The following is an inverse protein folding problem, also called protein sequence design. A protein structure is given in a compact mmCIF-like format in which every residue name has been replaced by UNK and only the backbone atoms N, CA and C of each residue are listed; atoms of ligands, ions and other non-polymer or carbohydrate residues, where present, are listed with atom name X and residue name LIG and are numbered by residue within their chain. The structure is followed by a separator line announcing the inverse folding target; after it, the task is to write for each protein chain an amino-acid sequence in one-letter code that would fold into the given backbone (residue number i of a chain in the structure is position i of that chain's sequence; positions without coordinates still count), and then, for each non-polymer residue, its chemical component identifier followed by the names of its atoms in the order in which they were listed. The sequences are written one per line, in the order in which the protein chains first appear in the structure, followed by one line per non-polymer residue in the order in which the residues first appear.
data_IF_748449363818
#
_entry.id   IF_748449363818
#
_cell.length_a   1.000
_cell.length_b   1.000
_cell.length_c   1.000
_cell.angle_alpha   90.00
_cell.angle_beta   90.00
_cell.angle_gamma   90.00
#
_symmetry.space_group_name_H-M   'P 1'
#
loop_
_entity.id
_entity.type
_entity.pdbx_description
1 polymer ?
#
# COMPACT_ATOMS: atom_id res chain seq x y z
N UNK A 1 -12.34 42.00 19.32
CA UNK A 1 -11.77 43.02 18.16
C UNK A 1 -11.73 42.33 17.05
N UNK A 2 -11.96 42.88 15.86
CA UNK A 2 -11.93 42.59 14.57
C UNK A 2 -10.24 42.19 14.22
N UNK A 3 -9.50 41.26 14.09
CA UNK A 3 -8.29 41.03 13.09
C UNK A 3 -8.12 41.84 12.28
N UNK A 4 -6.99 43.10 11.82
CA UNK A 4 -7.09 44.02 10.71
C UNK A 4 -5.90 42.76 10.29
N UNK A 5 -6.43 42.37 8.71
CA UNK A 5 -5.30 41.81 7.86
C UNK A 5 -5.12 42.57 7.26
N UNK A 6 -3.85 42.93 6.60
CA UNK A 6 -3.01 43.96 5.64
C UNK A 6 -3.10 43.54 4.52
N UNK A 7 -3.93 43.83 3.83
CA UNK A 7 -4.24 43.65 2.20
C UNK A 7 -2.85 43.58 1.34
N UNK A 8 -2.50 42.34 0.61
CA UNK A 8 -1.20 42.34 0.11
C UNK A 8 -1.42 43.13 -1.32
N UNK A 9 0.01 43.50 -1.55
CA UNK A 9 0.25 44.54 -2.44
C UNK A 9 -0.22 44.13 -4.08
N UNK A 10 -0.80 44.96 -5.13
CA UNK A 10 -1.37 44.31 -6.05
C UNK A 10 -0.44 43.57 -7.00
N UNK A 11 0.88 44.28 -6.69
CA UNK A 11 2.06 43.26 -6.99
C UNK A 11 2.57 42.11 -6.94
N UNK A 12 2.37 42.27 -5.40
CA UNK A 12 2.86 40.78 -4.88
C UNK A 12 1.66 39.91 -5.17
N UNK A 13 0.54 39.94 -5.58
CA UNK A 13 -0.61 39.25 -6.10
C UNK A 13 -0.33 38.76 -7.43
N UNK A 14 -0.08 39.83 -8.20
CA UNK A 14 0.41 38.98 -9.83
C UNK A 14 1.56 38.49 -9.78
N UNK A 15 2.42 38.47 -8.91
CA UNK A 15 3.84 37.47 -8.59
C UNK A 15 3.16 36.12 -8.02
N UNK A 16 2.50 36.19 -7.37
CA UNK A 16 2.04 35.17 -6.58
C UNK A 16 0.70 34.31 -7.35
N UNK A 17 -0.03 35.04 -8.00
CA UNK A 17 -0.88 34.59 -9.07
C UNK A 17 -0.58 33.09 -9.67
N UNK A 18 0.52 32.85 -10.32
CA UNK A 18 0.93 31.66 -11.04
C UNK A 18 1.36 30.48 -10.39
N UNK A 19 1.84 30.20 -8.70
CA UNK A 19 1.68 29.42 -7.84
C UNK A 19 0.39 29.31 -7.68
N UNK A 20 -0.34 30.64 -7.10
CA UNK A 20 -1.75 30.53 -6.83
C UNK A 20 -2.38 29.16 -7.89
N UNK A 21 -2.34 29.65 -8.72
CA UNK A 21 -3.15 28.41 -9.83
C UNK A 21 -2.68 27.43 -10.28
N UNK A 22 -1.61 27.11 -9.83
CA UNK A 22 -0.65 25.67 -9.82
C UNK A 22 -1.41 25.14 -8.67
N UNK A 23 -1.12 25.57 -7.54
CA UNK A 23 -1.46 25.11 -6.17
C UNK A 23 -3.09 24.88 -6.16
N UNK A 24 -3.76 25.76 -6.73
CA UNK A 24 -5.28 25.87 -6.72
C UNK A 24 -5.86 24.37 -8.08
N UNK A 25 -5.06 24.18 -9.00
CA UNK A 25 -5.12 23.28 -10.10
C UNK A 25 -4.66 22.08 -9.07
N UNK A 26 -3.64 21.81 -8.28
CA UNK A 26 -3.42 20.79 -7.63
C UNK A 26 -4.49 20.12 -6.83
N UNK A 27 -4.95 21.35 -5.82
CA UNK A 27 -6.11 20.99 -4.89
C UNK A 27 -7.24 20.13 -5.90
N UNK A 28 -7.64 20.85 -6.66
CA UNK A 28 -8.94 20.69 -7.56
C UNK A 28 -8.82 19.37 -7.87
N UNK A 29 -7.72 19.16 -8.70
CA UNK A 29 -6.80 17.59 -9.22
C UNK A 29 -7.16 16.53 -7.71
N UNK A 30 -6.72 17.02 -6.80
CA UNK A 30 -6.46 15.77 -5.83
C UNK A 30 -7.60 15.88 -4.84
N UNK A 31 -8.68 16.57 -4.88
CA UNK A 31 -10.22 16.55 -4.70
C UNK A 31 -10.93 15.43 -5.73
N UNK A 32 -10.56 15.60 -6.97
CA UNK A 32 -11.19 14.77 -7.65
C UNK A 32 -11.10 13.10 -7.17
N UNK A 33 -11.73 12.70 -7.17
CA UNK A 33 -11.76 11.00 -6.55
C UNK A 33 -11.83 10.24 -7.91
N UNK A 34 -10.60 10.75 -8.71
CA UNK A 34 -10.85 9.55 -10.44
C UNK A 34 -10.85 8.19 -10.30
N UNK A 35 -10.72 7.26 -9.18
CA UNK A 35 -11.25 5.61 -8.75
C UNK A 35 -12.93 5.87 -9.03
N UNK A 36 -13.87 6.56 -8.45
CA UNK A 36 -14.68 6.53 -8.51
C UNK A 36 -15.88 6.76 -9.99
N UNK A 37 -14.85 7.69 -10.68
CA UNK A 37 -15.32 7.51 -12.35
C UNK A 37 -14.55 6.85 -13.36
N UNK A 38 -13.64 5.61 -12.62
CA UNK A 38 -13.18 4.85 -13.36
C UNK A 38 -13.84 3.83 -14.56
N UNK A 39 -14.92 3.11 -13.91
CA UNK A 39 -15.48 2.37 -14.94
C UNK A 39 -17.01 3.15 -15.71
N UNK A 40 -17.03 4.52 -15.22
CA UNK A 40 -18.13 5.29 -16.24
C UNK A 40 -17.74 5.87 -17.20
N UNK A 41 -16.14 6.82 -16.53
CA UNK A 41 -15.90 7.78 -17.79
C UNK A 41 -14.52 6.96 -18.56
N UNK A 42 -14.15 6.11 -17.62
CA UNK A 42 -12.32 6.16 -18.32
C UNK A 42 -12.45 4.73 -19.68
N UNK A 43 -13.59 3.92 -19.36
CA UNK A 43 -13.91 2.94 -20.24
C UNK A 43 -14.56 3.42 -21.51
N UNK A 44 -15.75 4.34 -21.97
CA UNK A 44 -15.89 4.94 -22.70
C UNK A 44 -14.93 5.79 -23.65
N UNK A 45 -14.22 6.87 -22.04
CA UNK A 45 -13.14 7.54 -23.00
C UNK A 45 -12.42 7.01 -23.54
N UNK A 46 -11.97 5.60 -22.99
CA UNK A 46 -10.52 4.78 -24.27
C UNK A 46 -11.22 4.41 -25.24
N UNK A 47 -12.37 4.01 -25.25
CA UNK A 47 -13.09 3.58 -26.35
C UNK A 47 -13.23 4.46 -27.73
N UNK A 48 -13.72 5.57 -27.38
CA UNK A 48 -13.59 7.01 -28.41
C UNK A 48 -12.53 7.52 -28.71
N UNK A 49 -11.46 6.96 -27.85
CA UNK A 49 -9.79 7.42 -28.50
C UNK A 49 -9.66 6.38 -29.35
N UNK A 50 -10.33 5.22 -28.77
CA UNK A 50 -9.58 3.98 -30.19
C UNK A 50 -10.15 4.28 -31.41
N UNK A 51 -12.23 4.44 -31.22
CA UNK A 51 -12.36 4.55 -32.49
C UNK A 51 -11.82 6.08 -33.25
N UNK A 52 -11.96 7.11 -32.62
CA UNK A 52 -11.33 8.25 -33.10
C UNK A 52 -9.66 8.09 -33.67
N UNK A 53 -9.09 7.62 -33.14
CA UNK A 53 -7.78 7.12 -34.07
C UNK A 53 -7.65 6.43 -35.20
N UNK A 54 -8.78 5.65 -35.17
CA UNK A 54 -9.11 4.50 -36.51
C UNK A 54 -9.70 5.47 -37.45
N UNK A 55 -10.50 6.57 -37.39
CA UNK A 55 -10.73 7.20 -38.35
C UNK A 55 -10.05 8.28 -38.53
N UNK A 56 -9.49 8.70 -37.75
CA UNK A 56 -7.98 9.46 -38.15
C UNK A 56 -6.95 8.82 -39.36
N UNK A 57 -6.90 7.83 -39.02
CA UNK A 57 -5.92 6.93 -39.75
C UNK A 57 -6.71 6.32 -41.28
N UNK A 58 -8.22 6.42 -40.78
CA UNK A 58 -8.85 5.61 -42.29
C UNK A 58 -8.56 7.11 -43.45
N UNK A 59 -9.01 8.27 -42.78
CA UNK A 59 -8.86 9.45 -43.85
C UNK A 59 -7.71 9.52 -44.41
N UNK A 60 -6.79 9.61 -43.37
CA UNK A 60 -4.63 9.75 -43.47
C UNK A 60 -5.03 8.63 -45.11
N UNK A 61 -5.29 7.37 -44.83
CA UNK A 61 -4.96 6.03 -46.02
C UNK A 61 -5.84 6.16 -46.76
N UNK A 62 -7.15 7.12 -46.65
CA UNK A 62 -8.04 7.61 -47.96
C UNK A 62 -7.08 8.60 -48.86
N UNK A 63 -6.65 9.31 -48.26
CA UNK A 63 -6.06 10.64 -48.77
C UNK A 63 -4.62 10.82 -49.54
N UNK A 64 -3.59 9.55 -49.08
CA UNK A 64 -2.18 9.17 -48.91
C UNK A 64 -2.72 8.80 -50.43
N UNK A 65 -3.88 7.77 -50.79
CA UNK A 65 -3.80 6.66 -51.72
C UNK A 65 -4.25 7.62 -52.94
N UNK A 66 -4.02 8.78 -53.19
CA UNK A 66 -4.18 9.71 -54.81
C UNK A 66 -2.74 9.51 -55.36
N UNK A 67 -2.58 8.76 -55.75
CA UNK A 67 -2.19 8.38 -57.36
C UNK A 67 -0.74 8.64 -57.13
N UNK A 68 0.54 7.54 -56.72
CA UNK A 68 1.61 7.23 -56.96
C UNK A 68 0.96 7.11 -58.88
N UNK A 69 0.77 7.95 -59.77
CA UNK A 69 1.14 7.38 -61.53
C UNK A 69 2.54 7.55 -61.51
N UNK A 70 2.73 5.98 -61.46
CA UNK A 70 4.37 5.84 -62.12
C UNK A 70 4.66 6.42 -62.59
N UNK A 71 5.84 7.65 -62.24
CA UNK A 71 6.41 8.26 -62.82
C UNK A 71 7.94 7.45 -63.56
N UNK A 72 8.06 6.40 -64.06
CA UNK A 72 8.91 5.17 -64.82
C UNK A 72 9.30 5.38 -66.05
N UNK A 73 8.66 6.94 -66.68
CA UNK A 73 8.75 7.19 -68.11
C UNK A 73 8.75 8.73 -68.34
N UNK A 74 8.98 9.48 -66.77
CA UNK A 74 9.59 11.18 -67.31
C UNK A 74 11.19 11.42 -66.94
N UNK A 75 11.88 11.43 -68.08
CA UNK A 75 13.09 11.57 -68.51
C UNK A 75 12.87 12.96 -68.75
N UNK A 76 13.11 13.92 -67.91
CA UNK A 76 12.81 15.15 -68.15
C UNK A 76 13.13 16.23 -66.65
N UNK A 77 14.17 16.21 -66.04
CA UNK A 77 14.95 17.97 -65.23
C UNK A 77 13.93 17.98 -64.19
N UNK A 78 14.02 17.33 -63.13
CA UNK A 78 13.83 17.73 -61.89
C UNK A 78 14.90 17.10 -60.68
N UNK A 79 15.49 17.71 -60.04
CA UNK A 79 16.71 17.29 -59.38
C UNK A 79 16.51 16.85 -57.91
N UNK A 80 16.86 15.80 -57.42
CA UNK A 80 16.90 14.93 -56.26
C UNK A 80 16.64 15.07 -54.82
N UNK A 81 15.49 16.27 -54.98
CA UNK A 81 15.05 16.75 -53.69
C UNK A 81 13.41 16.49 -53.73
N UNK A 82 13.27 14.66 -53.90
CA UNK A 82 12.37 13.75 -53.64
C UNK A 82 12.54 13.14 -52.37
N UNK A 83 13.42 13.81 -51.11
CA UNK A 83 13.36 13.39 -50.71
C UNK A 83 11.56 13.44 -49.31
N UNK A 84 11.54 11.86 -49.47
CA UNK A 84 9.58 11.61 -48.82
C UNK A 84 9.78 12.22 -47.46
N UNK A 85 10.48 13.15 -47.23
CA UNK A 85 9.94 13.60 -46.20
C UNK A 85 9.81 15.21 -45.72
N UNK A 86 10.06 15.70 -46.85
CA UNK A 86 10.36 17.09 -46.69
C UNK A 86 9.76 18.29 -47.43
N UNK A 87 8.96 17.91 -48.36
CA UNK A 87 8.35 19.11 -50.01
C UNK A 87 7.22 18.60 -50.32
N UNK A 88 5.97 17.94 -49.24
CA UNK A 88 4.49 17.68 -49.85
C UNK A 88 3.61 18.69 -49.05
N UNK A 89 3.36 19.98 -49.51
CA UNK A 89 2.63 20.83 -48.89
C UNK A 89 1.10 20.35 -48.90
N UNK A 90 0.74 20.02 -47.14
CA UNK A 90 0.08 19.62 -46.70
C UNK A 90 -1.33 20.32 -46.97
N UNK A 91 -2.14 20.25 -47.03
CA UNK A 91 -3.40 20.90 -47.00
C UNK A 91 -3.33 21.55 -45.20
N UNK A 92 -4.18 22.75 -45.04
CA UNK A 92 -4.17 22.92 -43.76
C UNK A 92 -4.92 21.95 -42.93
N UNK A 93 -5.95 21.44 -43.88
CA UNK A 93 -7.06 20.13 -42.96
C UNK A 93 -6.00 18.68 -43.00
N UNK A 94 -5.07 18.63 -43.44
CA UNK A 94 -4.32 17.00 -43.24
C UNK A 94 -3.30 17.33 -42.35
N UNK A 95 -3.04 18.62 -41.81
CA UNK A 95 -1.87 19.68 -40.88
C UNK A 95 -2.67 19.58 -39.37
N UNK A 96 -3.91 19.23 -39.40
CA UNK A 96 -5.20 19.56 -38.22
C UNK A 96 -5.03 17.94 -38.21
N UNK A 97 -5.14 17.29 -38.96
CA UNK A 97 -5.67 15.63 -38.66
C UNK A 97 -4.49 15.25 -37.98
N UNK A 98 -3.09 15.25 -38.45
CA UNK A 98 -1.84 14.99 -37.95
C UNK A 98 -1.69 15.46 -36.62
N UNK A 99 -2.24 17.02 -36.63
CA UNK A 99 -2.33 17.42 -35.19
C UNK A 99 -2.99 16.86 -34.17
N UNK A 100 -4.01 16.29 -34.65
CA UNK A 100 -5.00 15.31 -33.75
C UNK A 100 -4.37 14.01 -33.51
N UNK A 101 -3.70 13.42 -34.36
CA UNK A 101 -3.13 12.04 -34.01
C UNK A 101 -1.94 11.99 -33.51
N UNK A 102 -1.41 12.98 -33.45
CA UNK A 102 -0.10 13.52 -32.34
C UNK A 102 -0.25 13.61 -31.20
N UNK A 103 -1.67 13.97 -31.03
CA UNK A 103 -2.16 14.39 -29.44
C UNK A 103 -2.86 13.38 -29.21
N UNK A 104 -3.79 12.45 -29.41
CA UNK A 104 -4.09 11.05 -29.52
C UNK A 104 -3.07 10.23 -28.96
N UNK A 105 -1.90 9.88 -29.40
CA UNK A 105 -1.45 9.24 -29.43
C UNK A 105 -0.17 9.11 -27.91
N UNK A 106 0.09 10.86 -27.78
CA UNK A 106 0.79 11.96 -26.85
C UNK A 106 -0.35 11.41 -25.57
N UNK A 107 -1.25 10.89 -25.32
CA UNK A 107 -2.30 10.93 -24.20
C UNK A 107 -1.99 9.53 -24.04
N UNK A 108 -2.13 8.71 -25.17
CA UNK A 108 -1.96 6.92 -25.21
C UNK A 108 -0.63 6.41 -24.23
N UNK A 109 0.85 7.21 -24.53
CA UNK A 109 2.00 7.52 -24.30
C UNK A 109 2.10 7.65 -22.84
N UNK A 110 1.25 9.11 -22.33
CA UNK A 110 1.20 9.58 -21.02
C UNK A 110 0.38 8.57 -20.13
N UNK A 111 -0.18 7.83 -20.38
CA UNK A 111 -1.52 7.17 -19.73
C UNK A 111 -0.80 5.68 -19.47
N UNK A 112 0.04 5.20 -20.26
CA UNK A 112 1.24 4.05 -20.46
C UNK A 112 1.79 4.32 -19.54
N UNK A 113 2.61 5.55 -19.17
CA UNK A 113 4.06 5.64 -18.39
C UNK A 113 3.51 5.74 -17.14
N UNK A 114 2.56 6.88 -16.82
CA UNK A 114 1.66 6.68 -15.53
C UNK A 114 0.79 5.05 -14.84
N UNK A 115 0.85 4.48 -15.16
CA UNK A 115 0.35 3.28 -15.14
C UNK A 115 1.16 2.23 -15.26
N UNK A 116 2.58 2.40 -16.11
CA UNK A 116 3.71 1.64 -15.12
C UNK A 116 4.67 2.50 -14.41
N UNK A 117 4.77 3.50 -14.34
CA UNK A 117 5.50 3.91 -13.79
C UNK A 117 5.24 4.57 -11.89
N UNK A 118 4.04 4.05 -11.97
CA UNK A 118 2.98 4.22 -10.52
C UNK A 118 3.29 3.37 -9.48
N UNK A 119 4.54 3.91 -8.49
CA UNK A 119 4.95 2.93 -7.46
C UNK A 119 4.72 3.84 -6.29
N UNK A 120 4.26 2.49 -4.77
CA UNK A 120 4.28 3.42 -3.66
C UNK A 120 5.35 2.47 -3.16
N UNK A 121 6.05 3.34 -2.27
CA UNK A 121 7.05 2.88 -1.42
C UNK A 121 6.63 2.59 0.14
N UNK A 122 6.93 1.55 0.54
CA UNK A 122 6.41 1.37 2.34
C UNK A 122 7.75 0.70 2.60
N UNK A 123 7.52 1.08 4.20
CA UNK A 123 8.80 1.19 5.05
C UNK A 123 8.36 -0.05 5.76
N UNK A 124 9.47 -1.12 6.38
CA UNK A 124 8.98 -2.20 7.33
C UNK A 124 10.12 -2.34 8.31
N UNK A 125 10.01 -1.82 9.80
CA UNK A 125 11.09 -1.98 10.59
C UNK A 125 10.69 -2.77 11.67
N UNK A 126 12.30 -3.28 11.85
CA UNK A 126 11.92 -3.50 13.23
C UNK A 126 11.77 -5.51 12.88
N UNK A 127 12.57 -5.66 11.31
CA UNK A 127 12.43 -7.42 11.07
C UNK A 127 13.39 -8.02 9.88
N UNK A 128 14.01 -9.04 10.43
CA UNK A 128 15.20 -9.54 10.39
C UNK A 128 14.81 -10.59 9.00
N UNK A 129 14.09 -10.61 8.46
CA UNK A 129 13.59 -11.05 7.56
C UNK A 129 11.81 -11.14 6.85
N UNK A 130 11.99 -10.61 5.78
CA UNK A 130 10.67 -10.85 5.05
C UNK A 130 10.58 -11.39 3.56
N UNK A 131 9.16 -12.18 3.83
CA UNK A 131 9.44 -13.30 2.30
C UNK A 131 9.88 -12.51 1.29
N UNK A 132 10.82 -13.23 0.56
CA UNK A 132 11.30 -13.00 -0.92
C UNK A 132 9.94 -12.86 -1.78
N UNK A 133 9.46 -11.18 -1.50
CA UNK A 133 8.43 -11.10 -2.54
C UNK A 133 9.44 -10.19 -3.50
N UNK A 134 9.72 -10.73 -4.75
CA UNK A 134 10.95 -9.84 -5.66
C UNK A 134 11.05 -8.25 -5.39
N UNK A 135 10.25 -7.59 -5.03
CA UNK A 135 9.83 -5.85 -5.21
C UNK A 135 10.78 -5.35 -3.50
N UNK A 136 10.92 -6.39 -2.62
CA UNK A 136 11.58 -6.29 -0.97
C UNK A 136 12.83 -6.02 -1.53
N UNK A 137 13.34 -4.65 -0.99
CA UNK A 137 14.49 -3.97 -0.49
C UNK A 137 15.42 -4.02 0.91
N UNK A 138 16.68 -4.50 0.98
CA UNK A 138 16.97 -3.76 2.63
C UNK A 138 17.58 -2.39 1.94
N UNK A 139 17.23 -1.67 2.99
CA UNK A 139 17.75 -0.21 2.90
C UNK A 139 18.21 0.01 4.16
N UNK A 140 19.85 0.16 3.90
CA UNK A 140 20.52 0.87 5.81
C UNK A 140 20.05 2.40 5.61
N UNK A 141 19.73 3.02 6.52
CA UNK A 141 20.31 4.24 6.76
C UNK A 141 21.30 5.17 6.68
N UNK A 142 21.74 5.02 5.44
CA UNK A 142 22.53 5.97 5.27
C UNK A 142 22.53 7.47 5.39
N UNK A 143 22.95 8.24 6.40
CA UNK A 143 22.79 9.71 6.20
C UNK A 143 23.19 10.40 4.91
N UNK A 144 21.83 11.19 4.40
CA UNK A 144 21.70 11.42 3.17
C UNK A 144 22.91 11.87 2.57
N UNK A 145 24.24 11.20 1.96
CA UNK A 145 25.28 11.59 1.55
C UNK A 145 24.59 11.22 0.15
N UNK A 146 24.19 11.98 -0.66
CA UNK A 146 23.98 11.48 -2.39
C UNK A 146 25.07 10.51 -3.07
N UNK A 147 24.71 10.25 -4.08
CA UNK A 147 25.29 8.73 -5.14
C UNK A 147 26.65 9.50 -5.48
N UNK A 148 27.21 10.90 -5.45
CA UNK A 148 28.11 11.31 -5.96
C UNK A 148 29.08 11.38 -4.48
N UNK A 149 28.77 11.30 -3.30
CA UNK A 149 29.40 11.33 -2.10
C UNK A 149 30.12 9.81 -1.83
N UNK A 150 29.24 8.91 -2.55
CA UNK A 150 29.60 7.62 -2.13
C UNK A 150 30.45 6.85 -3.24
N UNK A 151 30.48 7.94 -4.42
CA UNK A 151 31.86 7.68 -5.64
C UNK A 151 33.08 8.14 -5.25
N UNK A 152 32.87 9.31 -4.58
CA UNK A 152 34.44 10.53 -3.80
C UNK A 152 34.64 9.90 -2.28
N UNK A 153 34.46 9.28 -1.30
CA UNK A 153 34.76 8.50 -0.21
C UNK A 153 35.06 7.67 -0.06
N UNK A 154 36.52 7.10 0.09
CA UNK A 154 36.95 5.97 0.12
C UNK A 154 36.56 5.49 1.84
N UNK A 155 35.79 4.38 1.86
CA UNK A 155 35.84 3.67 3.05
C UNK A 155 35.74 4.07 4.52
N UNK A 156 34.76 4.19 5.59
CA UNK A 156 34.43 3.91 6.69
C UNK A 156 33.23 2.64 6.80
N UNK A 157 33.67 1.77 7.39
CA UNK A 157 32.62 0.86 8.14
C UNK A 157 31.60 1.50 9.50
N UNK A 158 30.43 1.81 9.34
CA UNK A 158 30.37 3.11 10.66
C UNK A 158 29.07 1.64 11.12
N UNK A 159 28.99 1.45 12.27
CA UNK A 159 28.13 0.56 13.49
C UNK A 159 26.63 1.10 13.31
N UNK A 160 26.17 -0.19 13.61
CA UNK A 160 24.48 -0.33 13.65
C UNK A 160 23.71 1.06 13.18
N UNK A 161 23.50 0.94 11.93
CA UNK A 161 22.77 1.83 11.34
C UNK A 161 21.58 0.90 11.06
N UNK A 162 20.33 1.47 12.02
CA UNK A 162 19.17 0.68 11.99
C UNK A 162 18.52 1.27 10.28
N UNK A 163 18.62 -0.21 9.92
CA UNK A 163 18.39 -1.09 9.00
C UNK A 163 17.21 -1.52 8.57
N UNK A 164 15.68 -0.62 7.67
CA UNK A 164 14.63 -1.13 7.68
C UNK A 164 14.53 -1.69 6.11
N UNK A 165 13.41 -2.18 6.09
CA UNK A 165 13.56 -2.98 4.50
C UNK A 165 12.48 -2.49 3.41
N UNK A 166 12.27 -1.77 2.19
CA UNK A 166 11.82 -0.89 1.92
C UNK A 166 10.93 -2.35 0.77
N UNK A 167 9.45 -1.91 0.95
CA UNK A 167 8.83 -2.72 -0.20
C UNK A 167 8.42 -1.77 -1.54
N UNK A 168 8.71 -1.55 -2.73
CA UNK A 168 7.82 -0.63 -3.52
C UNK A 168 6.82 -1.74 -4.38
N UNK A 169 5.86 -1.28 -4.05
CA UNK A 169 4.58 -2.34 -4.48
C UNK A 169 3.88 -1.16 -5.37
N UNK A 170 3.98 -1.73 -7.15
CA UNK A 170 3.57 -1.15 -7.66
C UNK A 170 2.15 -0.97 -7.72
N UNK A 171 1.29 0.25 -7.75
CA UNK A 171 0.02 0.86 -7.45
C UNK A 171 -0.39 1.71 -8.69
N UNK A 172 -0.87 0.84 -10.16
CA UNK A 172 -1.75 1.93 -10.43
C UNK A 172 -3.24 2.12 -10.14
N UNK A 173 -3.62 3.51 -11.11
CA UNK A 173 -4.51 4.05 -10.08
C UNK A 173 -5.85 3.46 -11.23
N UNK A 174 -7.35 3.22 -10.12
CA UNK A 174 -8.07 2.42 -11.22
C UNK A 174 -8.64 2.85 -12.73
N UNK A 175 -8.95 4.30 -12.49
CA UNK A 175 -8.82 4.98 -13.76
C UNK A 175 -8.06 5.01 -14.78
N UNK A 176 -6.49 4.62 -14.28
CA UNK A 176 -5.34 4.94 -15.56
C UNK A 176 -5.63 3.59 -15.98
N UNK A 177 -5.83 2.32 -15.04
CA UNK A 177 -5.89 0.80 -15.45
C UNK A 177 -7.00 0.43 -16.78
N UNK A 178 -8.20 0.93 -15.87
CA UNK A 178 -9.60 1.12 -17.00
C UNK A 178 -8.86 1.58 -18.26
N UNK A 179 -8.64 3.05 -18.31
CA UNK A 179 -8.20 3.85 -19.56
C UNK A 179 -7.43 2.87 -20.70
N UNK A 180 -6.50 2.12 -19.66
CA UNK A 180 -4.95 1.15 -20.27
C UNK A 180 -5.59 0.11 -21.53
N UNK A 181 -6.53 -0.60 -20.48
CA UNK A 181 -7.35 -1.71 -20.99
C UNK A 181 -8.18 -1.45 -22.33
N UNK A 182 -9.20 -0.13 -21.95
CA UNK A 182 -9.85 0.17 -22.83
C UNK A 182 -9.12 0.96 -24.30
N UNK A 183 -8.12 1.10 -24.44
CA UNK A 183 -7.13 2.14 -24.60
C UNK A 183 -5.98 1.79 -24.86
N UNK A 184 -5.15 0.27 -25.22
CA UNK A 184 -4.26 -0.58 -25.54
C UNK A 184 -2.94 0.61 -25.95
N UNK A 185 -1.88 0.55 -25.79
CA UNK A 185 -1.16 1.48 -26.50
C UNK A 185 -0.46 0.42 -28.22
N UNK A 186 -0.50 -0.87 -27.84
CA UNK A 186 -0.49 -1.67 -28.72
C UNK A 186 -1.31 -1.31 -30.25
N UNK A 187 -2.43 -1.03 -29.87
CA UNK A 187 -3.66 -0.86 -30.78
C UNK A 187 -3.34 0.44 -31.47
N UNK A 188 -3.07 0.86 -31.16
CA UNK A 188 -2.20 2.46 -31.63
C UNK A 188 -1.00 2.36 -32.46
N UNK A 189 -0.05 1.87 -32.04
CA UNK A 189 1.18 1.35 -32.67
C UNK A 189 1.21 0.29 -33.67
N UNK A 190 -0.34 -0.64 -33.90
CA UNK A 190 -0.51 -1.50 -35.32
C UNK A 190 -1.26 -0.60 -35.87
N UNK A 191 -2.23 0.65 -35.43
CA UNK A 191 -2.72 1.33 -36.49
C UNK A 191 -1.90 2.57 -37.38
N UNK A 192 -0.81 2.88 -36.33
CA UNK A 192 0.35 3.55 -37.44
C UNK A 192 1.24 2.98 -37.95
N UNK A 193 1.58 1.70 -38.02
CA UNK A 193 2.49 0.61 -38.73
C UNK A 193 1.43 -0.46 -39.93
N UNK A 194 -0.01 0.45 -39.50
CA UNK A 194 -0.66 -0.72 -40.79
C UNK A 194 -0.61 0.05 -42.15
N UNK A 195 -0.22 -0.97 -43.33
CA UNK A 195 -1.21 -1.23 -44.44
C UNK A 195 -0.64 -2.83 -44.30
N UNK A 196 -2.17 -3.33 -45.13
CA UNK A 196 -2.46 -4.73 -44.56
C UNK A 196 -1.01 -5.72 -45.21
N UNK A 197 -0.78 -6.53 -44.17
CA UNK A 197 0.31 -7.34 -44.50
C UNK A 197 0.67 -8.45 -43.60
N UNK A 198 1.47 -9.47 -43.63
CA UNK A 198 1.86 -10.70 -42.41
C UNK A 198 2.09 -10.10 -41.26
N UNK A 199 2.61 -9.05 -41.18
CA UNK A 199 2.48 -7.89 -39.92
C UNK A 199 1.41 -7.65 -38.94
N UNK A 200 0.16 -8.60 -39.25
CA UNK A 200 -1.31 -8.59 -38.39
C UNK A 200 -1.43 -9.86 -37.89
N UNK A 201 -0.02 -11.20 -37.99
CA UNK A 201 0.29 -11.74 -37.54
C UNK A 201 1.37 -11.90 -36.10
N UNK A 202 2.26 -10.22 -36.23
CA UNK A 202 3.06 -9.80 -35.30
C UNK A 202 2.49 -8.99 -33.96
N UNK A 203 1.37 -8.55 -34.47
CA UNK A 203 0.49 -7.89 -33.65
C UNK A 203 -0.48 -8.51 -32.72
N UNK A 204 -0.76 -9.57 -33.12
CA UNK A 204 -1.36 -10.48 -32.50
C UNK A 204 -0.72 -11.54 -31.08
N UNK A 205 0.68 -11.27 -31.51
CA UNK A 205 2.01 -11.72 -30.93
C UNK A 205 2.09 -10.53 -30.04
N UNK A 206 2.17 -9.46 -30.01
CA UNK A 206 2.58 -8.16 -29.49
C UNK A 206 1.90 -7.74 -28.64
N UNK A 207 0.55 -8.33 -28.59
CA UNK A 207 -0.70 -8.10 -27.90
C UNK A 207 -0.51 -9.22 -26.42
N UNK A 208 -0.34 -10.38 -27.19
CA UNK A 208 -0.45 -11.25 -26.44
C UNK A 208 0.76 -11.15 -25.38
N UNK A 209 1.97 -11.25 -25.81
CA UNK A 209 3.14 -11.01 -24.98
C UNK A 209 3.38 -9.75 -23.95
N UNK A 210 2.07 -8.98 -24.49
CA UNK A 210 2.30 -7.54 -23.56
C UNK A 210 1.13 -7.93 -21.98
N UNK A 211 -0.16 -8.47 -22.69
CA UNK A 211 -1.26 -8.83 -21.85
C UNK A 211 -0.22 -9.65 -20.85
N UNK A 212 0.27 -10.35 -21.27
CA UNK A 212 1.67 -11.57 -20.24
C UNK A 212 2.21 -10.84 -19.39
N UNK A 213 3.02 -10.24 -19.82
CA UNK A 213 4.57 -9.10 -19.16
C UNK A 213 3.97 -8.25 -18.78
N UNK A 214 2.85 -7.58 -19.12
CA UNK A 214 2.28 -6.34 -17.90
C UNK A 214 0.87 -6.50 -17.31
N UNK A 215 -0.28 -6.98 -17.34
CA UNK A 215 -1.62 -7.81 -16.56
C UNK A 215 -0.56 -8.76 -16.13
N UNK A 216 -0.49 -9.78 -16.46
CA UNK A 216 -0.80 -11.41 -15.71
C UNK A 216 0.93 -11.22 -14.94
N UNK A 217 2.06 -10.93 -15.27
CA UNK A 217 3.36 -10.63 -14.31
C UNK A 217 3.11 -9.98 -13.12
N UNK A 218 2.44 -8.15 -13.73
CA UNK A 218 2.63 -7.14 -13.02
C UNK A 218 1.82 -7.23 -11.63
N UNK A 219 0.39 -7.67 -11.61
CA UNK A 219 -0.67 -8.54 -10.99
C UNK A 219 -0.62 -9.12 -10.22
N UNK A 220 0.14 -10.53 -10.36
CA UNK A 220 0.60 -11.24 -9.49
C UNK A 220 1.50 -10.59 -8.57
N UNK A 221 2.90 -10.09 -8.81
CA UNK A 221 3.69 -9.46 -8.20
C UNK A 221 2.92 -8.67 -6.94
N UNK A 222 2.07 -7.90 -7.54
CA UNK A 222 0.95 -6.78 -6.68
C UNK A 222 0.37 -7.52 -5.71
N UNK A 223 -0.46 -8.72 -6.28
CA UNK A 223 -1.00 -9.63 -5.12
C UNK A 223 -0.37 -10.36 -4.11
N UNK A 224 0.89 -10.54 -4.27
CA UNK A 224 1.95 -10.87 -3.28
C UNK A 224 2.59 -9.90 -2.27
N UNK A 225 2.82 -8.59 -3.22
CA UNK A 225 3.20 -7.84 -1.84
C UNK A 225 2.24 -7.16 -1.57
N UNK A 226 0.82 -7.04 -1.50
CA UNK A 226 -0.85 -6.87 -0.88
C UNK A 226 -0.41 -7.50 0.20
N UNK A 227 -0.71 -8.88 -0.06
CA UNK A 227 -0.61 -10.08 1.24
C UNK A 227 0.50 -10.16 2.32
N UNK A 228 1.68 -9.66 1.74
CA UNK A 228 2.93 -9.40 2.63
C UNK A 228 2.42 -8.20 3.67
N UNK A 229 1.83 -7.06 3.08
CA UNK A 229 1.94 -5.55 3.74
C UNK A 229 0.68 -5.70 4.40
N UNK A 230 0.15 -7.24 4.60
CA UNK A 230 -1.90 -7.13 5.14
C UNK A 230 -1.07 -7.65 6.26
N UNK A 231 -0.49 -9.04 6.16
CA UNK A 231 0.71 -9.70 7.01
C UNK A 231 0.97 -9.11 8.09
N UNK A 232 1.70 -7.58 7.37
CA UNK A 232 2.84 -7.00 8.11
C UNK A 232 2.16 -5.91 9.17
N UNK A 233 1.11 -5.61 8.55
CA UNK A 233 0.10 -4.74 9.17
C UNK A 233 -0.39 -5.06 10.74
N UNK A 234 -1.41 -6.94 9.73
CA UNK A 234 -1.89 -7.63 10.82
C UNK A 234 -0.77 -7.78 12.45
N UNK A 235 0.37 -8.36 12.02
CA UNK A 235 1.41 -8.40 13.12
C UNK A 235 1.84 -7.00 14.00
N UNK A 236 1.84 -6.04 13.42
CA UNK A 236 1.91 -4.74 13.79
C UNK A 236 0.76 -4.48 14.70
N UNK A 237 -0.39 -4.44 14.27
CA UNK A 237 -1.53 -4.26 15.13
C UNK A 237 -1.43 -4.88 16.09
N UNK A 238 -1.76 -6.47 16.33
CA UNK A 238 -1.72 -7.92 17.16
C UNK A 238 -0.49 -7.58 18.46
N UNK A 239 0.81 -7.09 17.99
CA UNK A 239 1.89 -6.59 18.60
C UNK A 239 1.29 -5.30 19.51
N UNK A 240 1.35 -4.05 18.64
CA UNK A 240 0.71 -3.06 19.85
C UNK A 240 -0.59 -2.67 20.16
N UNK A 241 -1.85 -3.46 19.99
CA UNK A 241 -2.74 -2.89 20.66
C UNK A 241 -3.69 -4.70 20.91
N UNK A 242 -3.21 -5.66 20.48
CA UNK A 242 -4.17 -6.84 20.68
C UNK A 242 -3.13 -7.71 22.16
N UNK A 243 -1.93 -7.83 21.74
CA UNK A 243 -0.99 -8.76 23.40
C UNK A 243 -1.37 -7.61 24.17
N UNK A 244 -1.26 -6.59 24.03
CA UNK A 244 -0.96 -5.49 25.66
C UNK A 244 -2.14 -5.52 26.39
N UNK A 245 -3.38 -5.86 25.65
CA UNK A 245 -4.80 -5.91 26.41
C UNK A 245 -5.37 -7.23 26.68
N UNK A 246 -4.54 -8.24 25.80
CA UNK A 246 -5.24 -9.27 25.99
C UNK A 246 -4.46 -10.38 27.39
N UNK A 247 -3.05 -9.99 27.43
CA UNK A 247 -2.30 -10.74 27.89
C UNK A 247 -1.76 -9.72 29.32
N UNK A 248 -2.35 -8.46 29.73
CA UNK A 248 -2.42 -8.25 31.09
C UNK A 248 -2.40 -9.17 32.36
N UNK A 249 -1.46 -9.40 33.07
CA UNK A 249 -1.16 -9.85 34.08
C UNK A 249 -2.23 -9.36 35.22
N UNK A 250 -3.32 -9.81 35.11
CA UNK A 250 -4.19 -9.40 36.11
C UNK A 250 -4.28 -10.57 37.77
N UNK A 251 -4.35 -9.70 38.89
CA UNK A 251 -4.57 -10.78 40.52
C UNK A 251 -6.30 -10.03 40.47
N UNK A 252 -6.40 -11.89 40.99
CA UNK A 252 -7.69 -12.20 41.38
C UNK A 252 -7.68 -11.06 43.13
N UNK A 253 -8.72 -10.72 43.31
CA UNK A 253 -9.22 -10.30 44.78
C UNK A 253 -10.71 -10.54 45.07
N UNK A 254 -10.67 -11.40 46.26
CA UNK A 254 -12.04 -11.59 46.86
C UNK A 254 -12.42 -9.95 48.01
N UNK A 255 -13.40 -9.60 47.87
CA UNK A 255 -13.70 -8.46 48.86
C UNK A 255 -15.03 -8.88 49.49
N UNK A 256 -14.73 -9.09 50.77
CA UNK A 256 -16.36 -9.68 51.56
C UNK A 256 -16.73 -8.67 51.94
N UNK A 257 -18.26 -8.44 51.25
CA UNK A 257 -18.93 -6.92 52.11
C UNK A 257 -20.17 -7.43 53.13
N UNK A 258 -19.79 -8.42 53.72
CA UNK A 258 -21.13 -9.06 54.95
C UNK A 258 -21.64 -7.72 55.53
N UNK A 259 -20.43 -6.96 55.82
CA UNK A 259 -20.42 -6.56 57.38
C UNK A 259 -21.24 -5.05 56.98
N UNK A 260 -21.12 -4.52 55.93
CA UNK A 260 -21.84 -3.49 55.61
C UNK A 260 -21.17 -2.21 55.82
N UNK A 261 -21.66 -0.95 55.51
CA UNK A 261 -21.19 0.31 55.50
C UNK A 261 -20.23 1.50 57.32
N UNK A 262 -21.07 0.43 58.11
CA UNK A 262 -20.55 0.85 59.27
C UNK A 262 -19.51 0.13 60.41
N UNK A 263 -19.04 -0.91 59.89
CA UNK A 263 -18.29 -1.57 60.97
C UNK A 263 -16.71 -1.22 60.54
N UNK A 264 -15.88 -0.86 61.49
CA UNK A 264 -14.32 -0.41 61.23
C UNK A 264 -13.80 -1.98 60.83
N UNK A 265 -13.81 -2.96 61.16
CA UNK A 265 -13.30 -4.03 61.17
C UNK A 265 -13.31 -3.87 58.83
N UNK A 266 -12.21 -3.24 58.51
CA UNK A 266 -12.17 -3.22 57.04
C UNK A 266 -12.55 -4.56 56.63
N UNK A 267 -13.52 -4.46 55.64
CA UNK A 267 -13.77 -5.71 54.74
C UNK A 267 -13.21 -6.06 54.30
N UNK A 268 -12.74 -7.58 54.08
CA UNK A 268 -11.56 -8.21 54.03
C UNK A 268 -11.44 -8.54 52.76
N UNK A 269 -10.54 -8.01 52.35
CA UNK A 269 -9.60 -8.19 50.81
C UNK A 269 -8.56 -8.91 50.84
N UNK A 270 -9.09 -10.07 49.85
CA UNK A 270 -7.89 -11.02 50.51
C UNK A 270 -7.08 -10.94 48.75
N UNK A 271 -5.98 -10.97 48.74
CA UNK A 271 -5.54 -10.94 47.20
C UNK A 271 -4.50 -12.37 47.21
N UNK A 272 -5.00 -12.28 45.88
CA UNK A 272 -4.04 -13.82 45.12
C UNK A 272 -3.13 -13.71 44.03
N UNK A 273 -2.37 -14.78 43.99
CA UNK A 273 -1.18 -14.19 43.35
C UNK A 273 -1.04 -14.53 41.79
N UNK A 274 -0.90 -13.22 41.07
CA UNK A 274 -1.17 -13.10 39.86
C UNK A 274 -1.08 -13.88 39.04
N UNK A 275 -2.09 -14.79 38.40
CA UNK A 275 -1.80 -16.07 37.53
C UNK A 275 -2.03 -15.15 35.79
N UNK A 276 -2.24 -16.35 34.70
CA UNK A 276 -2.69 -16.39 33.48
C UNK A 276 -3.80 -16.18 34.30
N UNK A 277 -4.97 -15.55 33.77
CA UNK A 277 -6.27 -14.79 33.66
C UNK A 277 -6.86 -16.23 33.87
N UNK A 278 -7.56 -16.75 34.81
CA UNK A 278 -8.79 -17.98 34.59
C UNK A 278 -9.55 -17.72 33.80
N UNK A 279 -10.50 -18.66 33.08
CA UNK A 279 -11.08 -18.26 32.07
C UNK A 279 -12.68 -17.63 32.45
N UNK A 280 -12.80 -16.39 31.83
CA UNK A 280 -13.60 -15.27 32.67
C UNK A 280 -15.03 -16.35 32.21
N UNK A 281 -15.06 -17.28 31.26
CA UNK A 281 -16.50 -18.09 31.80
C UNK A 281 -16.14 -19.65 31.92
N UNK A 282 -17.01 -19.61 33.56
CA UNK A 282 -16.93 -21.43 34.26
C UNK A 282 -18.34 -22.32 33.39
N UNK A 283 -18.33 -23.26 32.65
CA UNK A 283 -19.22 -24.16 32.49
C UNK A 283 -19.19 -24.88 33.49
N UNK A 284 -20.92 -24.16 33.98
CA UNK A 284 -22.01 -25.15 35.16
C UNK A 284 -22.78 -26.31 34.16
N UNK A 285 -22.25 -27.48 35.23
CA UNK A 285 -23.56 -28.67 35.17
C UNK A 285 -24.83 -28.21 35.58
N UNK A 286 -25.96 -28.62 35.20
CA UNK A 286 -27.27 -28.98 35.63
C UNK A 286 -27.37 -28.54 37.07
N UNK A 287 -26.53 -29.14 38.04
CA UNK A 287 -26.22 -29.32 39.31
C UNK A 287 -25.35 -28.01 40.25
N UNK A 288 -24.87 -27.35 38.90
CA UNK A 288 -24.36 -26.38 39.66
C UNK A 288 -22.74 -26.28 39.54
N UNK A 289 -22.19 -27.24 39.51
CA UNK A 289 -20.75 -27.96 39.27
C UNK A 289 -20.17 -27.37 38.48
N UNK A 290 -18.93 -26.78 38.65
CA UNK A 290 -18.27 -26.53 37.15
C UNK A 290 -17.67 -27.84 36.39
N UNK A 291 -18.31 -27.90 35.22
CA UNK A 291 -17.91 -28.66 34.19
C UNK A 291 -16.14 -28.50 33.91
N UNK A 292 -15.07 -28.87 34.53
CA UNK A 292 -14.05 -29.32 33.25
C UNK A 292 -13.51 -30.38 32.18
N UNK A 293 -13.55 -29.58 31.14
CA UNK A 293 -13.23 -30.68 30.26
C UNK A 293 -12.26 -30.28 29.76
N UNK A 294 -11.46 -31.66 29.45
CA UNK A 294 -10.34 -32.28 29.30
C UNK A 294 -9.99 -32.44 27.72
N UNK A 295 -9.36 -31.68 26.75
CA UNK A 295 -8.96 -32.18 25.28
C UNK A 295 -7.95 -33.03 25.05
N UNK A 296 -8.89 -34.45 24.94
CA UNK A 296 -7.34 -35.78 24.51
C UNK A 296 -8.37 -36.21 23.31
N UNK A 297 -7.33 -36.66 22.50
CA UNK A 297 -7.47 -36.70 21.28
C UNK A 297 -8.51 -36.68 20.32
N UNK A 298 -8.87 -35.47 20.32
CA UNK A 298 -9.61 -34.94 19.09
C UNK A 298 -11.18 -34.24 19.70
N UNK A 299 -11.15 -35.32 21.16
CA UNK A 299 -12.86 -34.65 21.71
C UNK A 299 -12.50 -34.69 23.21
N UNK A 300 -13.46 -33.47 23.68
CA UNK A 300 -13.89 -32.87 24.58
C UNK A 300 -14.62 -33.69 25.44
N UNK A 301 -13.89 -34.26 26.31
CA UNK A 301 -14.55 -35.13 27.63
C UNK A 301 -14.57 -34.30 28.69
N UNK A 302 -15.62 -34.81 29.38
CA UNK A 302 -15.77 -34.30 31.00
C UNK A 302 -15.28 -34.85 31.97
N UNK A 303 -14.16 -34.60 32.66
CA UNK A 303 -13.59 -35.08 34.16
C UNK A 303 -14.81 -35.76 34.86
N UNK A 304 -14.65 -36.77 34.50
CA UNK A 304 -15.58 -37.29 35.97
C UNK A 304 -14.61 -37.50 37.24
N UNK A 305 -15.41 -36.37 38.15
CA UNK A 305 -14.37 -36.85 39.74
C UNK A 305 -14.54 -38.18 40.04
N UNK A 306 -13.76 -38.71 39.85
CA UNK A 306 -13.24 -39.89 40.58
C UNK A 306 -13.52 -39.69 42.50
N UNK A 307 -14.90 -40.41 43.10
CA UNK A 307 -14.46 -39.85 44.05
C UNK A 307 -13.59 -40.62 45.80
N UNK A 308 -12.37 -40.31 45.03
CA UNK A 308 -11.12 -40.75 45.77
C UNK A 308 -9.89 -39.87 45.70
N UNK A 309 -9.93 -39.02 46.77
CA UNK A 309 -8.85 -38.16 46.76
C UNK A 309 -9.17 -36.60 45.47
N UNK A 310 -9.82 -35.62 46.12
CA UNK A 310 -9.66 -34.32 45.53
C UNK A 310 -8.43 -33.78 45.00
N UNK A 311 -7.77 -34.31 43.79
CA UNK A 311 -6.84 -33.94 43.35
C UNK A 311 -6.79 -32.21 43.62
N UNK A 312 -6.36 -31.79 44.26
CA UNK A 312 -5.72 -30.06 44.45
C UNK A 312 -5.92 -29.74 42.88
N UNK A 313 -7.26 -28.60 42.67
CA UNK A 313 -6.88 -28.31 41.94
C UNK A 313 -6.49 -27.05 42.05
N UNK A 314 -4.87 -26.54 40.94
CA UNK A 314 -4.17 -25.45 41.67
C UNK A 314 -4.87 -24.25 42.51
N UNK A 315 -4.61 -24.65 44.04
CA UNK A 315 -5.07 -23.76 45.07
C UNK A 315 -4.01 -22.22 44.49
N UNK A 316 -4.90 -21.13 44.02
CA UNK A 316 -4.47 -20.10 43.80
C UNK A 316 -3.69 -19.38 45.27
N UNK A 317 -2.45 -19.70 45.03
CA UNK A 317 -1.69 -19.41 46.60
C UNK A 317 -2.07 -18.12 46.73
N UNK A 318 -2.84 -17.81 48.05
CA UNK A 318 -3.17 -16.84 48.76
C UNK A 318 -2.13 -16.03 48.92
N UNK A 319 -1.51 -14.77 48.61
CA UNK A 319 -0.86 -13.88 48.66
C UNK A 319 -1.04 -13.02 50.46
N UNK A 320 -0.84 -13.64 51.59
CA UNK A 320 -1.08 -12.84 52.69
C UNK A 320 -0.74 -11.37 52.45
N UNK A 321 -1.70 -10.76 52.72
CA UNK A 321 -1.42 -8.97 52.63
C UNK A 321 -0.50 -8.80 54.02
N UNK A 322 0.54 -7.84 53.30
CA UNK A 322 1.42 -7.33 54.33
C UNK A 322 0.69 -6.24 55.02
N UNK A 323 0.07 -6.83 56.17
CA UNK A 323 -0.45 -5.76 56.88
C UNK A 323 -0.21 -6.41 58.61
N UNK A 324 1.20 -6.65 58.83
CA UNK A 324 1.87 -6.48 60.23
C UNK A 324 3.27 -5.49 60.51
N UNK A 325 2.62 -4.76 60.72
CA UNK A 325 3.81 -3.69 62.07
C UNK A 325 3.93 -4.39 62.65
N UNK A 326 5.13 -5.11 62.09
CA UNK A 326 7.06 -5.20 63.33
C UNK A 326 7.62 -6.29 62.81
N UNK A 327 8.66 -5.22 62.82
CA UNK A 327 9.87 -5.99 62.61
C UNK A 327 10.44 -7.36 61.51
N UNK A 328 11.11 -7.88 60.51
CA UNK A 328 12.39 -7.29 60.18
C UNK A 328 12.47 -6.84 58.72
N UNK A 329 13.39 -6.76 58.64
CA UNK A 329 13.88 -6.50 57.38
C UNK A 329 14.14 -7.13 56.05
N UNK A 330 13.28 -7.10 55.14
CA UNK A 330 13.67 -8.21 53.88
C UNK A 330 13.84 -6.78 52.99
N UNK A 331 15.34 -7.47 52.45
CA UNK A 331 16.18 -6.22 51.36
C UNK A 331 14.26 -6.88 50.12
N UNK A 332 14.01 -5.64 49.56
CA UNK A 332 14.04 -5.55 48.19
C UNK A 332 14.95 -5.74 47.18
N UNK A 333 14.89 -7.44 46.86
CA UNK A 333 15.90 -7.38 45.38
C UNK A 333 14.47 -6.65 44.60
N UNK A 334 14.87 -5.53 43.60
CA UNK A 334 14.26 -5.41 42.70
C UNK A 334 14.85 -6.22 41.67
N UNK A 335 13.38 -6.43 40.81
CA UNK A 335 13.46 -7.73 39.82
C UNK A 335 14.24 -7.04 38.89
N UNK A 336 15.33 -7.55 37.73
CA UNK A 336 15.81 -6.61 36.46
C UNK A 336 14.83 -6.44 35.52
N UNK A 337 13.58 -6.74 35.43
CA UNK A 337 13.15 -6.17 34.63
C UNK A 337 12.03 -4.42 34.40
N UNK A 338 12.16 -4.04 35.53
CA UNK A 338 11.94 -2.27 36.17
C UNK A 338 12.97 -1.50 35.42
N UNK A 339 14.35 -2.12 35.31
CA UNK A 339 15.29 -1.03 35.10
C UNK A 339 15.10 0.26 33.53
N UNK A 340 14.53 0.08 32.37
CA UNK A 340 14.52 0.68 31.84
C UNK A 340 13.97 1.75 31.34
N UNK A 341 13.26 2.58 32.50
CA UNK A 341 12.20 3.29 31.96
C UNK A 341 12.12 4.92 33.04
N UNK A 342 13.06 4.78 33.51
CA UNK A 342 13.58 6.10 34.40
C UNK A 342 15.03 6.66 34.21
N UNK A 343 15.40 7.55 32.91
CA UNK A 343 16.36 8.43 33.27
C UNK A 343 16.55 8.92 31.63
N UNK A 344 15.76 10.25 31.61
CA UNK A 344 15.77 11.11 31.73
C UNK A 344 14.83 12.37 31.64
N UNK A 345 15.22 12.80 32.41
CA UNK A 345 14.92 14.30 32.66
C UNK A 345 16.44 14.78 32.29
#
# INVERSE_FOLDING_TARGET
MAKLIRKQSLWSRIKSYPFDLLLELNEQRALIDWDSYSETVALPLGAILTVVYFFVRLWQDHNTVKETKSKYFDYGDTPLRDSRYFGVEKSPIERLVSFVQVVVILVNVINTLLFMLKTKKYAVYNKDSIHHSASTRKVTRSSSRSIFAKLFSSSAPDDDVDSYWEINMWNPSKFSTYLFVSFPPFNVVFLYMSQSSFSNLFFLLQTSVVLYLVIIRGYLVLMEDKQVLFQETFDEYERKFVRPKLSVARREVAVDATRGPYDDEIGSVQYYTPGRTEKVFKTHDLKGNESVELFSDGEFTPVKRSATKPTDLRRSLYTPSARTRNSYALHHQQSPLSRKYSTRQ
#
